data_IF_851498307899
#
_entry.id   IF_851498307899
#
_cell.length_a   1.000
_cell.length_b   1.000
_cell.length_c   1.000
_cell.angle_alpha   90.00
_cell.angle_beta   90.00
_cell.angle_gamma   90.00
#
_symmetry.space_group_name_H-M   'P 1'
#
loop_
_entity.id
_entity.type
_entity.pdbx_description
1 polymer ?
#
# COMPACT_ATOMS: atom_id res chain seq x y z
N UNK A 1 -1.85 0.67 13.61
CA UNK A 1 -1.35 0.15 12.37
C UNK A 1 -0.35 -0.49 12.60
N UNK A 2 -0.10 -1.98 12.94
CA UNK A 2 0.74 -2.86 12.97
C UNK A 2 1.61 -3.74 12.16
N UNK A 3 1.11 -3.93 10.80
CA UNK A 3 1.99 -3.70 9.76
C UNK A 3 1.79 -2.90 8.66
N UNK A 4 2.34 -2.04 7.97
CA UNK A 4 1.94 -1.11 6.59
C UNK A 4 2.95 -1.83 5.56
N UNK A 5 2.27 -1.89 4.38
CA UNK A 5 3.09 -2.72 3.24
C UNK A 5 4.32 -1.55 2.59
N UNK A 6 5.27 -1.14 3.44
CA UNK A 6 6.33 -0.33 3.03
C UNK A 6 7.60 -0.69 2.91
N UNK A 7 7.45 -2.69 3.24
CA UNK A 7 8.98 -3.17 3.30
C UNK A 7 9.71 -2.70 1.90
N UNK A 8 9.25 -2.31 0.68
CA UNK A 8 10.19 -2.07 -0.27
C UNK A 8 10.71 -0.27 -0.34
N UNK A 9 9.81 0.21 0.18
CA UNK A 9 10.46 1.78 0.60
C UNK A 9 11.18 1.72 1.63
N UNK A 10 11.27 0.97 3.12
CA UNK A 10 12.19 0.96 4.42
C UNK A 10 13.26 0.24 4.05
N UNK A 11 13.60 -0.12 2.70
CA UNK A 11 14.61 -0.99 1.89
C UNK A 11 15.53 -0.56 0.99
N UNK A 12 14.94 0.68 0.08
CA UNK A 12 15.17 0.68 -0.83
C UNK A 12 16.56 1.87 -0.57
N UNK A 13 17.38 1.99 -1.81
CA UNK A 13 18.76 2.22 -1.67
C UNK A 13 18.47 3.97 -2.04
N UNK A 14 18.80 4.94 -1.05
CA UNK A 14 18.92 6.07 -0.98
C UNK A 14 19.55 6.42 -2.63
N UNK A 15 20.38 5.33 -3.52
CA UNK A 15 20.98 6.12 -4.29
C UNK A 15 20.44 5.64 -5.30
N UNK A 16 19.69 4.52 -5.29
CA UNK A 16 18.35 4.77 -6.46
C UNK A 16 17.27 5.55 -6.53
N UNK A 17 16.74 6.45 -5.70
CA UNK A 17 15.94 7.61 -5.56
C UNK A 17 17.12 8.72 -6.08
N UNK A 18 17.35 8.77 -7.51
CA UNK A 18 18.13 9.78 -8.26
C UNK A 18 17.16 10.50 -8.87
N UNK A 19 15.79 10.66 -8.90
CA UNK A 19 14.83 11.44 -9.35
C UNK A 19 13.39 11.43 -8.55
N UNK A 20 12.79 12.68 -8.32
CA UNK A 20 11.43 12.25 -7.85
C UNK A 20 10.63 11.08 -8.22
N UNK A 21 10.39 10.81 -9.95
CA UNK A 21 9.69 9.85 -10.44
C UNK A 21 9.65 8.17 -9.99
N UNK A 22 11.31 7.95 -9.43
CA UNK A 22 11.64 6.39 -8.91
C UNK A 22 10.67 6.41 -7.62
N UNK A 23 10.79 7.52 -6.75
CA UNK A 23 10.09 7.66 -5.12
C UNK A 23 8.53 7.11 -5.88
N UNK A 24 7.98 8.17 -6.80
CA UNK A 24 6.87 7.95 -7.01
C UNK A 24 6.34 7.14 -7.33
N UNK A 25 7.05 6.15 -8.33
CA UNK A 25 7.01 4.85 -8.20
C UNK A 25 6.70 3.90 -7.61
N UNK A 26 7.66 3.39 -6.30
CA UNK A 26 8.53 2.70 -5.16
C UNK A 26 6.71 3.08 -4.55
N UNK A 27 6.29 4.58 -4.09
CA UNK A 27 5.41 4.77 -3.29
C UNK A 27 3.79 4.31 -3.60
N UNK A 28 3.97 4.35 -5.35
CA UNK A 28 2.74 3.90 -5.86
C UNK A 28 2.28 2.22 -6.00
N UNK A 29 3.39 1.82 -6.15
CA UNK A 29 3.52 0.22 -6.12
C UNK A 29 3.44 -0.52 -4.47
N UNK A 30 3.84 0.19 -3.61
CA UNK A 30 3.56 0.35 -2.25
C UNK A 30 1.72 0.79 -1.86
N UNK A 31 1.44 1.42 -2.47
CA UNK A 31 -0.29 2.13 -1.90
C UNK A 31 -0.67 0.48 -2.84
N UNK A 32 -0.56 0.46 -4.21
CA UNK A 32 -1.54 -0.51 -4.85
C UNK A 32 -1.25 -1.80 -4.22
N UNK A 33 -0.45 -2.10 -3.40
CA UNK A 33 0.02 -3.41 -3.29
C UNK A 33 -1.17 -3.60 -1.39
N UNK A 34 -0.77 -2.66 -0.73
CA UNK A 34 -1.82 -1.93 0.74
C UNK A 34 -3.23 -1.66 0.19
N UNK A 35 -3.65 -0.86 -0.98
CA UNK A 35 -4.70 -1.35 -0.95
C UNK A 35 -5.32 -2.95 -1.89
N UNK A 36 -5.21 -3.69 -2.42
CA UNK A 36 -5.29 -4.63 -2.73
C UNK A 36 -5.43 -5.51 -1.58
N UNK A 37 -4.17 -5.65 -0.32
CA UNK A 37 -4.35 -6.70 0.65
C UNK A 37 -5.59 -6.04 1.62
N UNK A 38 -5.71 -4.77 1.73
CA UNK A 38 -7.03 -4.17 2.46
C UNK A 38 -8.51 -4.85 1.89
N UNK A 39 -8.50 -4.39 0.57
CA UNK A 39 -10.09 -5.21 0.00
C UNK A 39 -10.53 -6.38 0.30
N UNK A 40 -9.46 -7.64 -0.29
CA UNK A 40 -9.16 -8.55 0.14
C UNK A 40 -9.47 -9.05 1.68
N UNK A 41 -8.62 -8.00 2.78
CA UNK A 41 -8.95 -9.10 3.76
C UNK A 41 -10.62 -8.37 3.97
N UNK A 42 -11.02 -6.98 3.77
CA UNK A 42 -12.32 -6.92 4.02
C UNK A 42 -13.12 -7.98 3.74
N UNK A 43 -13.27 -8.42 2.42
CA UNK A 43 -13.85 -9.72 1.63
C UNK A 43 -14.21 -10.48 2.58
N UNK A 44 -12.86 -11.13 2.90
CA UNK A 44 -13.16 -11.94 3.56
C UNK A 44 -13.48 -12.10 4.94
N UNK A 45 -13.73 -10.84 5.67
CA UNK A 45 -14.07 -10.57 7.20
C UNK A 45 -15.92 -10.55 6.47
N UNK A 46 -16.59 -10.43 5.63
CA UNK A 46 -17.95 -10.78 5.14
C UNK A 46 -18.46 -9.26 4.94
N UNK A 47 -17.63 -8.51 4.97
CA UNK A 47 -17.93 -6.43 4.96
C UNK A 47 -17.71 -6.16 3.59
N UNK A 48 -19.10 -6.75 3.18
CA UNK A 48 -18.92 -6.11 1.57
C UNK A 48 -19.38 -4.33 1.26
N UNK A 49 -19.07 -3.71 2.32
CA UNK A 49 -19.62 -2.13 1.99
C UNK A 49 -18.43 -1.70 1.44
N UNK A 50 -18.60 -0.74 -0.05
CA UNK A 50 -17.48 -0.13 -0.18
C UNK A 50 -17.07 1.26 0.59
N UNK A 51 -18.06 1.51 1.68
CA UNK A 51 -17.70 2.78 2.48
C UNK A 51 -16.58 2.33 3.60
N UNK A 52 -16.92 0.61 3.71
CA UNK A 52 -15.93 0.23 5.12
C UNK A 52 -14.70 0.00 4.64
N UNK A 53 -14.40 -0.25 3.19
CA UNK A 53 -13.19 -0.45 2.42
C UNK A 53 -12.65 1.01 2.44
N UNK A 54 -13.53 2.31 2.10
CA UNK A 54 -13.01 3.07 1.52
C UNK A 54 -11.93 3.56 3.09
N UNK A 55 -13.11 3.53 4.31
CA UNK A 55 -12.50 4.09 5.32
C UNK A 55 -10.73 3.42 5.70
N UNK A 56 -10.74 1.83 5.39
CA UNK A 56 -9.54 1.63 6.07
C UNK A 56 -8.22 1.60 5.03
N UNK A 57 -8.63 2.00 3.92
CA UNK A 57 -8.04 2.76 2.99
C UNK A 57 -7.36 4.21 3.30
#
# INVERSE_FOLDING_TARGET
RLFLCDQNLSHMDENKIDNTHNLLLEVSLAAKHEGESIVKNYEQLGHHTTEGVCTAL
#
